data_IF_246757838104
#
_entry.id   IF_246757838104
#
_cell.length_a   1.000
_cell.length_b   1.000
_cell.length_c   1.000
_cell.angle_alpha   90.00
_cell.angle_beta   90.00
_cell.angle_gamma   90.00
#
_symmetry.space_group_name_H-M   'P 1'
#
loop_
_entity.id
_entity.type
_entity.pdbx_description
1 polymer ?
#
# COMPACT_ATOMS: atom_id res chain seq x y z
N UNK A 1 7.47 4.05 13.29
CA UNK A 1 7.39 3.56 11.78
C UNK A 1 5.97 4.40 11.16
N UNK A 2 5.97 4.24 9.73
CA UNK A 2 5.12 5.07 8.95
C UNK A 2 4.62 4.08 8.00
N UNK A 3 3.64 3.37 7.48
CA UNK A 3 2.84 2.64 6.62
C UNK A 3 2.11 3.63 5.64
N UNK A 4 2.09 3.43 4.73
CA UNK A 4 1.27 4.51 3.87
C UNK A 4 1.26 3.43 2.48
N UNK A 5 -0.11 3.15 2.43
CA UNK A 5 -1.05 2.49 1.40
C UNK A 5 -1.37 3.31 0.31
N UNK A 6 -1.36 3.42 -0.80
CA UNK A 6 -1.85 4.51 -1.33
C UNK A 6 -2.56 3.39 -2.76
N UNK A 7 -3.71 3.39 -3.16
CA UNK A 7 -4.67 3.05 -3.82
C UNK A 7 -4.84 3.90 -5.34
N UNK A 8 -4.23 3.96 -6.59
CA UNK A 8 -4.43 5.05 -7.56
C UNK A 8 -5.07 3.73 -8.88
N UNK A 9 -6.05 4.73 -9.42
CA UNK A 9 -6.52 4.21 -10.27
C UNK A 9 -7.80 4.20 -11.01
N UNK A 10 -8.68 3.85 -11.87
CA UNK A 10 -10.26 3.69 -12.61
C UNK A 10 -10.30 5.42 -13.40
N UNK A 11 -11.53 4.93 -13.80
CA UNK A 11 -11.73 6.13 -15.08
C UNK A 11 -12.03 7.76 -14.55
N UNK A 12 -11.83 7.49 -13.14
CA UNK A 12 -12.07 8.43 -12.28
C UNK A 12 -11.29 9.80 -11.56
N UNK A 13 -9.93 9.10 -11.87
CA UNK A 13 -8.57 9.40 -10.94
C UNK A 13 -8.65 9.48 -9.53
N UNK A 14 -9.56 8.89 -8.98
CA UNK A 14 -9.56 8.81 -7.46
C UNK A 14 -8.67 8.38 -6.66
N UNK A 15 -7.53 8.54 -5.78
CA UNK A 15 -6.84 8.19 -5.14
C UNK A 15 -6.86 8.22 -3.78
N UNK A 16 -7.10 7.25 -3.18
CA UNK A 16 -6.93 6.38 -1.52
C UNK A 16 -6.24 6.28 -1.15
N UNK A 17 -5.33 7.14 0.20
CA UNK A 17 -3.99 7.06 1.06
C UNK A 17 -5.06 7.01 2.47
N UNK A 18 -3.86 5.53 2.80
CA UNK A 18 -4.48 4.78 4.16
C UNK A 18 -2.62 4.98 4.41
N UNK A 19 -2.90 5.80 5.81
CA UNK A 19 -1.55 5.86 6.32
C UNK A 19 -1.49 5.99 8.21
N UNK A 20 -0.91 4.83 7.89
CA UNK A 20 -0.23 4.52 10.26
C UNK A 20 0.57 4.82 10.13
N UNK A 21 0.24 5.45 11.13
CA UNK A 21 1.85 5.88 12.39
C UNK A 21 1.60 5.03 13.23
N UNK A 22 2.82 3.96 12.98
CA UNK A 22 3.30 2.93 14.09
C UNK A 22 4.17 3.82 15.62
N UNK A 23 3.14 4.52 15.73
CA UNK A 23 4.67 5.50 16.84
C UNK A 23 5.57 4.44 17.56
N UNK A 24 4.21 4.02 18.58
CA UNK A 24 4.72 3.28 19.76
C UNK A 24 5.27 1.65 19.50
N UNK A 25 6.12 1.34 21.10
CA UNK A 25 6.70 0.16 20.66
C UNK A 25 5.31 -0.89 20.12
N UNK A 26 4.44 -1.23 20.86
CA UNK A 26 3.45 -2.09 20.90
C UNK A 26 3.12 -2.18 19.38
N UNK A 27 2.43 -1.15 18.69
CA UNK A 27 2.25 -1.22 17.48
C UNK A 27 3.29 -1.62 16.42
N UNK A 28 4.47 -1.36 16.96
CA UNK A 28 5.98 -1.81 16.03
C UNK A 28 5.95 -3.43 16.12
N UNK A 29 5.61 -3.61 17.12
CA UNK A 29 5.93 -5.34 17.36
C UNK A 29 4.92 -6.21 16.61
N UNK A 30 3.70 -5.18 16.57
CA UNK A 30 2.43 -5.97 15.87
C UNK A 30 2.59 -5.70 14.03
N UNK A 31 3.39 -4.69 13.96
CA UNK A 31 3.47 -4.14 12.36
C UNK A 31 4.55 -4.60 11.89
N UNK A 32 5.50 -5.08 12.59
CA UNK A 32 7.09 -5.31 12.05
C UNK A 32 6.72 -6.94 11.51
N UNK A 33 6.32 -7.80 11.95
CA UNK A 33 5.51 -9.40 11.40
C UNK A 33 5.13 -9.07 9.84
N UNK A 34 4.07 -8.44 10.31
CA UNK A 34 3.22 -8.28 9.16
C UNK A 34 3.91 -7.80 7.80
N UNK A 35 4.79 -6.67 7.84
CA UNK A 35 6.04 -5.95 6.74
C UNK A 35 6.80 -6.99 6.73
N UNK A 36 7.03 -7.89 7.61
CA UNK A 36 8.75 -9.11 7.65
C UNK A 36 7.78 -10.27 6.30
N UNK A 37 6.65 -10.61 6.81
CA UNK A 37 6.19 -11.70 6.06
C UNK A 37 5.20 -11.18 4.57
N UNK A 38 5.51 -9.80 3.82
CA UNK A 38 5.51 -9.41 2.90
C UNK A 38 6.64 -9.55 1.73
N UNK A 39 6.51 -10.52 0.90
CA UNK A 39 7.44 -10.05 0.00
C UNK A 39 7.60 -9.24 -1.09
N UNK A 40 8.36 -7.98 -0.82
CA UNK A 40 8.83 -7.10 -1.18
C UNK A 40 9.68 -7.05 -2.47
N UNK A 41 10.57 -8.31 -3.03
CA UNK A 41 11.08 -8.48 -4.10
C UNK A 41 10.54 -8.89 -5.10
N UNK A 42 9.59 -9.82 -4.27
CA UNK A 42 8.72 -10.27 -5.41
C UNK A 42 7.61 -9.31 -5.85
N UNK A 43 7.06 -8.33 -5.32
CA UNK A 43 6.30 -7.54 -5.57
C UNK A 43 6.62 -6.87 -6.66
N UNK A 44 8.15 -6.12 -6.47
CA UNK A 44 8.66 -5.59 -7.81
C UNK A 44 8.58 -5.99 -8.73
N UNK A 45 9.62 -7.31 -9.08
CA UNK A 45 9.13 -8.11 -9.87
C UNK A 45 7.58 -8.16 -10.69
N UNK A 46 6.57 -8.35 -10.00
CA UNK A 46 5.28 -8.81 -10.67
C UNK A 46 4.73 -7.43 -11.18
N UNK A 47 5.12 -6.19 -10.63
CA UNK A 47 4.72 -4.69 -11.00
C UNK A 47 5.57 -4.60 -12.34
N UNK A 48 6.48 -5.31 -12.44
CA UNK A 48 7.72 -5.22 -14.24
C UNK A 48 6.58 -5.96 -15.09
N UNK A 49 6.45 -7.34 -14.53
CA UNK A 49 5.85 -8.46 -15.19
C UNK A 49 4.02 -8.05 -15.71
N UNK A 50 4.01 -7.33 -14.97
CA UNK A 50 2.24 -6.79 -15.36
C UNK A 50 2.17 -5.76 -16.69
N UNK A 51 2.23 -6.04 -17.74
CA UNK A 51 2.34 -5.69 -19.26
C UNK A 51 0.78 -5.54 -19.23
N UNK A 52 -0.02 -5.36 -18.66
CA UNK A 52 -1.43 -5.44 -18.56
C UNK A 52 -2.33 -4.11 -18.31
N UNK A 53 -3.11 -3.17 -18.79
CA UNK A 53 -3.50 -2.44 -18.44
C UNK A 53 -4.54 -2.72 -16.97
N UNK A 54 -3.94 -3.06 -16.09
CA UNK A 54 -4.20 -2.94 -14.19
C UNK A 54 -5.27 -1.97 -14.01
N UNK A 55 -6.20 -2.08 -13.72
CA UNK A 55 -7.12 -0.83 -13.60
C UNK A 55 -6.59 -0.25 -12.40
N UNK A 56 -6.58 -0.45 -11.85
CA UNK A 56 -5.66 -0.20 -10.22
C UNK A 56 -4.58 -0.77 -9.98
N UNK A 57 -3.58 0.38 -9.16
CA UNK A 57 -2.74 0.07 -8.99
C UNK A 57 -2.01 0.80 -7.11
N UNK A 58 -1.70 -0.43 -6.42
CA UNK A 58 -1.36 -0.44 -5.28
C UNK A 58 -0.13 0.42 -4.64
N UNK A 59 0.20 1.20 -4.29
CA UNK A 59 1.75 1.70 -3.79
C UNK A 59 1.62 1.50 -2.18
N UNK A 60 1.84 0.55 -1.85
CA UNK A 60 2.64 0.14 -0.41
C UNK A 60 3.93 0.68 0.07
N UNK A 61 3.93 1.69 1.26
CA UNK A 61 5.25 2.02 1.53
C UNK A 61 5.00 1.63 3.11
N UNK A 62 5.93 0.84 3.76
CA UNK A 62 6.50 0.53 5.64
C UNK A 62 8.03 1.25 5.89
N UNK A 63 7.70 2.03 6.34
CA UNK A 63 9.39 2.90 6.53
C UNK A 63 10.31 3.24 5.56
N UNK A 64 11.35 2.28 5.81
CA UNK A 64 12.24 1.85 4.40
C UNK A 64 11.72 0.87 3.59
N UNK A 65 11.10 0.07 3.22
CA UNK A 65 10.16 -0.97 2.40
C UNK A 65 9.01 0.20 1.76
N UNK A 66 9.90 -0.55 0.59
CA UNK A 66 8.87 0.33 -0.74
C UNK A 66 8.21 -0.83 -1.98
N UNK A 67 7.02 -1.25 -1.80
CA UNK A 67 6.39 -2.21 -3.42
C UNK A 67 5.61 -0.87 -3.79
N UNK A 68 5.60 -1.54 -5.04
CA UNK A 68 3.84 -1.23 -5.96
C UNK A 68 3.69 -2.26 -6.87
N UNK A 69 2.71 -2.69 -6.88
CA UNK A 69 2.21 -3.89 -7.40
C UNK A 69 0.60 -3.41 -7.95
N UNK A 70 0.22 -4.28 -8.93
CA UNK A 70 -1.56 -3.91 -9.16
C UNK A 70 -2.19 -4.94 -8.40
N UNK A 71 -3.35 -4.14 -8.37
CA UNK A 71 -4.70 -4.94 -7.42
C UNK A 71 -4.49 -6.38 -7.73
N UNK A 72 -4.81 -7.33 -8.88
CA UNK A 72 -4.38 -8.30 -8.58
C UNK A 72 -3.57 -9.14 -8.02
N UNK A 73 -2.32 -8.50 -7.72
CA UNK A 73 -1.33 -9.16 -7.26
C UNK A 73 -1.23 -8.57 -5.57
N UNK A 74 -1.80 -8.13 -5.08
CA UNK A 74 -2.09 -7.62 -3.95
C UNK A 74 -3.13 -8.88 -3.24
N UNK A 75 -2.38 -10.13 -3.01
CA UNK A 75 -2.92 -11.29 -2.46
C UNK A 75 -2.33 -11.95 -1.43
N UNK A 76 -2.95 -12.66 -0.11
CA UNK A 76 -2.17 -13.63 0.96
C UNK A 76 -1.61 -12.02 1.87
N UNK A 77 -0.12 -11.73 2.31
CA UNK A 77 0.54 -11.65 3.22
C UNK A 77 0.00 -9.59 2.87
N UNK A 78 -0.06 -9.46 1.53
CA UNK A 78 -0.37 -7.54 0.78
C UNK A 78 -1.38 -7.32 1.25
N UNK A 79 -2.95 -8.77 1.25
CA UNK A 79 -3.86 -8.27 1.50
C UNK A 79 -4.19 -7.51 2.91
N UNK A 80 -3.97 -8.53 3.96
CA UNK A 80 -4.10 -8.43 5.07
C UNK A 80 -3.40 -7.19 5.57
N UNK A 81 -2.07 -6.80 5.01
CA UNK A 81 -1.40 -5.39 5.51
C UNK A 81 -2.43 -4.48 4.91
N UNK A 82 -2.74 -4.44 4.22
CA UNK A 82 -3.44 -3.65 3.06
C UNK A 82 -5.06 -3.71 4.32
N UNK A 83 -5.60 -4.33 4.34
CA UNK A 83 -7.09 -4.14 5.29
C UNK A 83 -7.04 -3.75 6.38
N UNK A 84 -5.38 -4.29 7.38
CA UNK A 84 -5.16 -3.88 8.62
C UNK A 84 -4.88 -2.43 8.44
N UNK A 85 -4.44 -2.12 6.90
CA UNK A 85 -3.92 -0.23 7.23
C UNK A 85 -5.33 0.05 6.71
N UNK A 86 -6.18 -0.27 6.02
CA UNK A 86 -7.47 0.31 6.12
C UNK A 86 -8.25 0.71 7.15
N UNK A 87 -8.21 -0.79 7.75
CA UNK A 87 -8.88 -0.54 9.23
C UNK A 87 -8.58 0.65 10.54
N UNK A 88 -7.60 0.60 10.55
CA UNK A 88 -6.45 1.26 11.59
C UNK A 88 -6.10 2.29 11.15
N UNK A 89 -5.99 2.77 9.57
CA UNK A 89 -5.18 3.99 8.96
C UNK A 89 -6.15 4.86 8.99
N UNK A 90 -5.93 6.27 8.58
CA UNK A 90 -6.64 7.25 8.77
C UNK A 90 -6.84 7.44 6.90
N UNK A 91 -7.92 7.31 6.92
CA UNK A 91 -8.16 7.62 4.84
C UNK A 91 -8.14 8.84 5.00
N UNK A 92 -6.74 9.02 3.65
CA UNK A 92 -7.06 10.22 2.82
C UNK A 92 -7.13 10.42 1.68
N UNK A 93 -8.89 10.80 1.33
CA UNK A 93 -9.32 10.95 -0.07
C UNK A 93 -8.34 11.79 -0.32
N UNK A 94 -7.05 11.79 -1.86
CA UNK A 94 -5.94 12.15 -2.05
C UNK A 94 -7.00 13.45 -3.16
N UNK A 95 -7.01 14.30 -3.08
CA UNK A 95 -7.79 15.52 -3.90
C UNK A 95 -6.35 15.93 -4.77
N UNK A 96 -6.66 14.97 -6.16
CA UNK A 96 -5.55 15.60 -6.89
C UNK A 96 -6.17 17.08 -7.30
N UNK A 97 -6.01 18.08 -6.38
CA UNK A 97 -5.81 19.01 -6.39
C UNK A 97 -4.87 19.78 -7.02
N UNK A 98 -4.64 20.40 -8.34
CA UNK A 98 -3.72 21.47 -8.87
C UNK A 98 -2.33 21.38 -8.38
N UNK A 99 -1.24 20.61 -9.22
CA UNK A 99 -0.11 21.03 -9.13
C UNK A 99 -0.28 22.13 -10.99
N UNK A 100 -0.21 23.17 -10.58
CA UNK A 100 -0.13 24.33 -11.55
C UNK A 100 1.73 24.74 -11.83
#
# INVERSE_FOLDING_TARGET
>A
MKITVQRSGGIAAMTRVWSVDAVSPDDKERWVPMVEACPWEEAKSQSRAANQPDRFMYSIRAGQRRATLPDRAVTGPWQELVECAKAEGSESRGRLGGRR
#
